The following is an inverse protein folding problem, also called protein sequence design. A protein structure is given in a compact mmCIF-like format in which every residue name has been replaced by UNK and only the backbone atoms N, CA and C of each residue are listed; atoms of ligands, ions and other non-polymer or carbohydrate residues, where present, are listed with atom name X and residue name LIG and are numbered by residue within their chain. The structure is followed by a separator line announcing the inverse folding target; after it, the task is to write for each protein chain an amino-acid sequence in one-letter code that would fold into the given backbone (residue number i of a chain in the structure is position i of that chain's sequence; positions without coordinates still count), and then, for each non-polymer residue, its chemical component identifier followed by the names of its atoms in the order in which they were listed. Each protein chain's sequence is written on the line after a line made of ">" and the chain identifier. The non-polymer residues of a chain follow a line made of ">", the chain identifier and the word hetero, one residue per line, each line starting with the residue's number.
data_IF_609161956045
#
_entry.id   IF_609161956045
#
_cell.length_a   1.000
_cell.length_b   1.000
_cell.length_c   1.000
_cell.angle_alpha   90.00
_cell.angle_beta   90.00
_cell.angle_gamma   90.00
#
_symmetry.space_group_name_H-M   'P 1'
#
loop_
_entity.id
_entity.type
_entity.pdbx_description
1 polymer ?
#
# COMPACT_ATOMS: atom_id res chain seq x y z
N UNK A 1 14.77 7.79 -29.55
CA UNK A 1 14.05 7.17 -28.62
C UNK A 1 12.85 8.02 -27.96
N UNK A 2 11.71 7.88 -28.06
CA UNK A 2 10.94 8.61 -27.43
C UNK A 2 10.93 8.25 -25.68
N UNK A 3 11.35 8.96 -24.99
CA UNK A 3 11.39 8.71 -23.43
C UNK A 3 10.16 7.99 -23.11
N UNK A 4 10.32 7.07 -22.24
CA UNK A 4 9.17 6.38 -21.59
C UNK A 4 9.12 6.77 -19.76
N UNK A 5 7.78 6.52 -19.53
CA UNK A 5 6.88 6.98 -18.40
C UNK A 5 7.73 6.65 -17.42
N UNK A 6 8.38 6.87 -16.59
CA UNK A 6 8.83 6.07 -15.27
C UNK A 6 7.91 7.11 -14.04
N UNK A 7 8.00 5.94 -13.35
CA UNK A 7 8.09 6.13 -12.01
C UNK A 7 9.20 5.68 -10.96
N UNK A 8 9.16 6.05 -9.75
CA UNK A 8 10.45 6.61 -8.81
C UNK A 8 9.28 5.66 -7.78
N UNK A 9 9.61 4.79 -7.21
CA UNK A 9 9.14 4.67 -5.83
C UNK A 9 10.12 3.61 -4.54
N UNK A 10 9.36 3.40 -3.65
CA UNK A 10 9.98 2.43 -2.86
C UNK A 10 9.57 1.39 -2.84
N UNK A 11 10.36 -0.29 -2.46
CA UNK A 11 10.07 -1.37 -2.50
C UNK A 11 8.32 -1.39 -1.84
N UNK A 12 7.59 -2.09 -1.73
CA UNK A 12 6.44 -2.77 -1.49
C UNK A 12 5.37 -1.50 -1.05
N UNK A 13 5.73 -0.09 -1.90
CA UNK A 13 5.27 1.06 -1.42
C UNK A 13 3.75 0.72 -2.36
N UNK A 14 2.44 1.12 -1.34
CA UNK A 14 0.97 0.42 -1.37
C UNK A 14 0.51 1.19 -2.21
N UNK A 15 1.17 2.62 -2.12
CA UNK A 15 0.89 3.84 -3.53
C UNK A 15 1.06 3.97 -4.67
N UNK A 16 2.24 2.62 -4.71
CA UNK A 16 2.97 2.69 -6.16
C UNK A 16 2.14 1.60 -6.87
N UNK A 17 2.35 0.20 -5.83
CA UNK A 17 1.17 -0.98 -5.96
C UNK A 17 -0.01 -0.36 -7.11
N UNK A 18 -0.96 0.47 -6.06
CA UNK A 18 -2.64 1.16 -7.00
C UNK A 18 -2.13 1.61 -8.63
N UNK A 19 -0.51 1.79 -9.06
CA UNK A 19 0.01 1.73 -10.38
C UNK A 19 -0.16 0.47 -11.05
N UNK A 20 0.45 -0.14 -10.07
CA UNK A 20 1.21 -1.60 -10.96
C UNK A 20 -0.53 -2.26 -11.08
N UNK A 21 -1.31 -2.46 -10.40
CA UNK A 21 -2.28 -3.00 -10.67
C UNK A 21 -3.41 -2.80 -11.54
N UNK A 22 -3.20 -0.97 -11.53
CA UNK A 22 -3.92 -0.38 -12.75
C UNK A 22 -3.02 -1.19 -14.46
N UNK A 23 -1.97 -1.08 -14.02
CA UNK A 23 -1.77 -1.20 -15.64
C UNK A 23 -2.03 -3.29 -16.10
N UNK A 24 -1.73 -3.66 -14.98
CA UNK A 24 -2.05 -5.54 -15.05
C UNK A 24 -3.76 -5.07 -15.48
N UNK A 25 -4.46 -4.75 -15.08
CA UNK A 25 -5.97 -4.76 -15.49
C UNK A 25 -6.27 -3.86 -16.33
N UNK A 26 -5.06 -3.14 -17.32
CA UNK A 26 -5.31 -3.02 -18.48
C UNK A 26 -4.33 -3.42 -19.75
N UNK A 27 -3.36 -4.43 -19.36
CA UNK A 27 -2.37 -5.41 -19.89
C UNK A 27 -1.28 -4.58 -20.45
N UNK A 28 -1.36 -3.39 -20.06
CA UNK A 28 -0.02 -2.60 -20.24
C UNK A 28 1.28 -2.50 -19.03
N UNK A 29 1.63 -3.57 -18.36
CA UNK A 29 2.61 -3.67 -17.38
C UNK A 29 3.61 -2.25 -18.01
N UNK A 30 4.22 -3.04 -19.61
CA UNK A 30 5.42 -2.59 -20.33
C UNK A 30 5.05 -1.34 -20.65
N UNK A 31 3.91 -0.63 -20.04
CA UNK A 31 4.04 0.75 -20.48
C UNK A 31 4.67 1.71 -19.52
N UNK A 32 4.92 1.78 -18.48
CA UNK A 32 5.37 2.37 -17.06
C UNK A 32 7.23 1.83 -16.93
N UNK A 33 8.14 2.42 -16.50
CA UNK A 33 9.48 1.93 -16.08
C UNK A 33 9.35 2.39 -14.69
N UNK A 34 9.47 1.26 -13.60
CA UNK A 34 9.48 0.95 -12.29
C UNK A 34 10.79 1.25 -11.78
N UNK A 35 11.36 2.77 -11.15
CA UNK A 35 12.83 2.87 -10.79
C UNK A 35 12.51 2.96 -8.98
N UNK A 36 13.10 1.74 -8.64
CA UNK A 36 12.98 1.85 -6.95
C UNK A 36 14.15 2.51 -6.46
N UNK A 37 13.92 3.15 -5.08
CA UNK A 37 14.52 4.25 -4.74
C UNK A 37 14.78 3.56 -3.42
N UNK A 38 15.89 3.71 -2.63
CA UNK A 38 16.44 2.87 -1.60
C UNK A 38 16.47 4.36 -0.47
N UNK A 39 15.57 4.25 0.29
CA UNK A 39 14.63 5.05 1.20
C UNK A 39 16.07 4.90 2.48
N UNK A 40 16.59 4.20 2.57
CA UNK A 40 17.48 3.93 3.59
C UNK A 40 18.90 4.78 3.32
N UNK A 41 19.19 5.68 2.43
CA UNK A 41 19.72 6.86 2.30
C UNK A 41 19.65 8.11 2.15
N UNK A 42 20.35 8.87 1.99
CA UNK A 42 19.87 10.01 1.84
C UNK A 42 19.04 10.35 0.49
N UNK A 43 18.25 10.82 -0.19
CA UNK A 43 17.35 10.96 -1.25
C UNK A 43 18.48 11.36 -2.54
N UNK A 44 18.52 10.97 -3.29
CA UNK A 44 19.07 11.01 -4.81
C UNK A 44 18.67 12.88 -5.17
N UNK A 45 19.80 13.94 -5.27
CA UNK A 45 19.39 15.00 -5.68
C UNK A 45 18.72 15.44 -6.69
N UNK A 46 19.01 14.64 -7.56
CA UNK A 46 18.69 14.60 -9.19
C UNK A 46 17.07 14.72 -9.13
N UNK A 47 16.48 13.15 -8.13
CA UNK A 47 15.27 13.04 -7.89
C UNK A 47 14.44 14.46 -7.53
N UNK A 48 15.43 14.86 -6.54
CA UNK A 48 15.12 16.09 -5.35
C UNK A 48 14.38 17.22 -6.16
N UNK A 49 15.82 17.58 -7.36
CA UNK A 49 15.30 18.59 -7.57
C UNK A 49 14.10 18.72 -8.94
N UNK A 50 14.15 17.35 -8.98
CA UNK A 50 12.08 17.05 -10.23
C UNK A 50 11.46 17.41 -8.99
N UNK A 51 11.45 17.01 -8.29
CA UNK A 51 10.35 17.00 -6.99
C UNK A 51 10.48 18.13 -6.17
N UNK A 52 10.73 19.27 -6.60
CA UNK A 52 11.06 20.58 -5.59
C UNK A 52 11.38 20.58 -4.48
N UNK A 53 12.06 19.31 -3.88
CA UNK A 53 12.61 18.95 -2.71
C UNK A 53 11.18 18.43 -1.88
N UNK A 54 10.35 17.78 -2.80
CA UNK A 54 9.87 16.62 -1.69
C UNK A 54 10.17 15.05 -1.78
N UNK A 55 9.99 14.29 -0.58
CA UNK A 55 10.53 13.42 -0.59
C UNK A 55 9.88 11.87 -0.85
N UNK A 56 8.43 12.13 -0.62
CA UNK A 56 7.09 11.66 -0.92
C UNK A 56 7.47 10.91 -2.30
N UNK A 57 6.50 9.40 -2.44
CA UNK A 57 6.78 9.01 -3.16
C UNK A 57 5.13 7.62 -3.39
N UNK A 58 4.94 7.54 -5.14
CA UNK A 58 5.64 7.30 -5.98
C UNK A 58 5.82 8.83 -6.39
N UNK A 59 6.48 8.93 -7.42
CA UNK A 59 7.22 10.17 -8.37
C UNK A 59 6.49 9.41 -9.77
N UNK A 60 6.14 10.15 -10.37
CA UNK A 60 5.86 10.09 -12.43
C UNK A 60 7.17 11.14 -13.38
N UNK A 61 7.59 11.04 -13.70
CA UNK A 61 8.10 11.31 -14.64
C UNK A 61 7.30 11.09 -16.38
N UNK A 62 6.65 12.40 -17.02
CA UNK A 62 6.19 11.59 -18.30
C UNK A 62 7.25 11.54 -19.62
N UNK A 63 6.71 11.02 -20.46
CA UNK A 63 7.53 11.02 -21.34
C UNK A 63 8.06 12.42 -22.30
N UNK A 64 7.23 13.92 -21.65
CA UNK A 64 7.86 14.60 -22.04
C UNK A 64 8.54 15.41 -20.53
N UNK A 65 8.92 14.97 -19.61
CA UNK A 65 9.58 15.32 -18.83
C UNK A 65 9.06 15.92 -17.51
N UNK A 66 7.59 16.15 -17.87
CA UNK A 66 7.26 16.34 -16.45
C UNK A 66 6.48 16.14 -15.06
N UNK A 67 6.52 16.17 -14.30
CA UNK A 67 6.49 15.67 -13.02
C UNK A 67 5.21 15.41 -12.35
N UNK A 68 4.70 14.65 -12.01
CA UNK A 68 3.35 14.36 -11.10
C UNK A 68 3.27 13.63 -9.69
N UNK A 69 2.91 14.01 -8.81
CA UNK A 69 3.07 13.56 -7.51
C UNK A 69 1.53 13.24 -7.13
N UNK A 70 1.35 12.46 -5.99
CA UNK A 70 -0.17 12.11 -5.37
C UNK A 70 -0.20 10.79 -5.91
N UNK A 71 -0.45 9.47 -5.41
CA UNK A 71 -0.58 8.24 -6.04
C UNK A 71 -1.98 8.56 -6.59
N UNK A 72 -3.15 9.06 -6.53
CA UNK A 72 -4.28 9.25 -6.91
C UNK A 72 -4.69 10.25 -8.09
N UNK A 73 -3.54 11.09 -7.98
CA UNK A 73 -3.53 11.59 -9.51
C UNK A 73 -2.59 10.87 -10.02
N UNK A 74 -1.58 10.33 -9.83
CA UNK A 74 -0.80 9.33 -10.67
C UNK A 74 -1.80 8.44 -11.28
N UNK A 75 -2.59 7.87 -10.65
CA UNK A 75 -3.76 6.84 -10.96
C UNK A 75 -4.36 7.32 -12.01
N UNK A 76 -5.14 8.13 -11.63
CA UNK A 76 -5.82 8.67 -12.64
C UNK A 76 -5.05 9.42 -14.26
N UNK A 77 -4.26 10.43 -14.01
CA UNK A 77 -3.51 10.27 -15.40
C UNK A 77 -2.59 9.24 -16.07
N UNK A 78 -2.36 8.11 -15.48
CA UNK A 78 -2.86 6.44 -16.17
C UNK A 78 -3.21 5.84 -16.88
N UNK A 79 -4.61 6.28 -16.30
CA UNK A 79 -6.12 5.36 -16.23
C UNK A 79 -6.35 6.21 -17.76
N UNK A 80 -5.94 7.70 -17.43
CA UNK A 80 -6.33 8.53 -18.91
C UNK A 80 -5.98 8.61 -19.91
N UNK A 81 -4.44 8.18 -20.15
CA UNK A 81 -3.05 8.26 -21.16
C UNK A 81 -2.99 6.80 -21.69
N UNK A 82 -2.84 5.84 -20.92
CA UNK A 82 -2.48 4.43 -21.52
C UNK A 82 -3.66 3.63 -21.55
N UNK A 83 -3.97 3.31 -23.03
CA UNK A 83 -4.88 1.93 -23.34
C UNK A 83 -6.10 3.19 -24.19
N UNK A 84 -7.17 2.16 -24.77
CA UNK A 84 -8.25 2.82 -25.00
C UNK A 84 -9.32 2.92 -23.85
N UNK A 85 -9.68 2.06 -23.25
CA UNK A 85 -10.55 1.61 -22.00
C UNK A 85 -9.95 2.50 -20.48
N UNK A 86 -10.98 3.02 -20.19
CA UNK A 86 -10.43 3.91 -18.95
C UNK A 86 -10.89 2.25 -17.79
N UNK A 87 -10.05 2.30 -16.60
CA UNK A 87 -10.36 1.31 -15.49
C UNK A 87 -11.38 2.00 -14.65
N UNK A 88 -11.53 3.08 -14.44
CA UNK A 88 -12.89 3.78 -13.88
C UNK A 88 -14.22 3.69 -14.16
N UNK A 89 -15.18 3.56 -13.84
CA UNK A 89 -16.52 4.29 -14.41
C UNK A 89 -16.93 4.80 -15.00
N UNK A 90 -17.68 4.55 -16.32
CA UNK A 90 -17.72 5.53 -17.55
C UNK A 90 -19.22 6.10 -17.16
N UNK A 91 -20.13 5.82 -16.48
CA UNK A 91 -20.92 6.57 -16.02
C UNK A 91 -20.83 7.31 -14.72
N UNK A 92 -21.14 8.38 -15.20
CA UNK A 92 -20.98 9.52 -13.82
C UNK A 92 -21.18 9.12 -12.77
N UNK A 93 -22.47 8.71 -12.36
CA UNK A 93 -22.69 8.29 -11.10
C UNK A 93 -22.64 7.49 -10.45
N UNK A 94 -22.03 5.95 -11.37
CA UNK A 94 -21.26 5.04 -10.71
C UNK A 94 -19.98 5.89 -10.21
N UNK A 95 -18.78 6.58 -11.25
CA UNK A 95 -17.84 6.78 -11.00
C UNK A 95 -17.64 7.81 -9.44
N UNK A 96 -18.81 8.80 -9.68
CA UNK A 96 -18.97 9.38 -8.18
C UNK A 96 -18.93 8.57 -6.96
N UNK A 97 -19.69 7.26 -6.94
CA UNK A 97 -19.65 6.21 -6.05
C UNK A 97 -18.38 5.93 -5.86
N UNK A 98 -17.41 5.24 -6.83
CA UNK A 98 -16.06 5.12 -6.60
C UNK A 98 -15.38 6.31 -5.75
N UNK A 99 -15.72 7.11 -6.09
CA UNK A 99 -14.70 8.56 -5.71
C UNK A 99 -14.76 8.96 -4.32
N UNK A 100 -16.51 8.43 -4.05
CA UNK A 100 -16.95 8.58 -2.79
C UNK A 100 -16.16 7.61 -2.05
N UNK A 101 -15.80 6.58 -2.00
CA UNK A 101 -15.25 4.71 -1.63
C UNK A 101 -13.89 5.73 -0.85
N UNK A 102 -13.42 6.06 -2.41
CA UNK A 102 -11.78 6.58 -2.80
C UNK A 102 -11.61 7.41 -1.96
N UNK A 103 -12.10 8.67 -1.75
CA UNK A 103 -12.25 9.38 -0.51
C UNK A 103 -12.02 9.18 1.23
N UNK A 104 -12.44 7.75 1.00
CA UNK A 104 -12.27 7.07 2.95
C UNK A 104 -10.78 6.44 2.91
N UNK A 105 -10.06 6.28 1.71
CA UNK A 105 -8.62 5.52 2.14
C UNK A 105 -8.30 5.84 3.28
N UNK A 106 -7.53 7.71 2.70
CA UNK A 106 -6.77 8.32 3.70
C UNK A 106 -6.76 8.09 5.28
N UNK A 107 -8.16 8.10 5.49
CA UNK A 107 -8.22 7.96 7.11
C UNK A 107 -7.90 6.42 7.45
N UNK A 108 -8.48 5.89 6.76
CA UNK A 108 -8.23 3.93 7.30
C UNK A 108 -6.91 3.95 7.17
N UNK A 109 -5.95 4.47 6.09
CA UNK A 109 -4.34 4.31 5.67
C UNK A 109 -3.67 4.85 7.15
N UNK A 110 -4.01 5.93 7.14
CA UNK A 110 -3.45 6.37 8.30
C UNK A 110 -3.55 5.54 9.86
N UNK A 111 -4.62 5.12 9.86
CA UNK A 111 -5.18 4.49 10.98
C UNK A 111 -4.41 3.15 11.15
N UNK A 112 -4.49 2.76 10.07
CA UNK A 112 -3.10 1.27 10.33
C UNK A 112 -1.83 1.10 10.79
N UNK A 113 -1.40 2.53 9.47
CA UNK A 113 -0.01 2.98 9.82
C UNK A 113 0.36 3.28 11.14
N UNK A 114 -0.90 3.93 11.91
CA UNK A 114 -0.58 4.79 12.98
C UNK A 114 -0.40 3.79 14.06
N UNK A 115 -1.25 2.44 13.80
CA UNK A 115 -1.33 1.40 14.63
C UNK A 115 -0.31 0.26 14.61
N UNK A 116 0.00 -0.11 13.48
CA UNK A 116 1.77 -0.47 13.40
C UNK A 116 3.04 -0.17 14.13
N UNK A 117 2.41 1.60 13.87
CA UNK A 117 3.89 1.87 14.33
C UNK A 117 3.75 2.52 16.20
N UNK A 118 2.60 1.87 16.62
CA UNK A 118 2.43 2.45 17.95
C UNK A 118 3.67 1.47 19.24
N UNK A 119 4.06 2.19 20.09
CA UNK A 119 5.14 1.23 20.74
C UNK A 119 4.26 1.26 22.33
N UNK A 120 2.97 1.81 22.44
CA UNK A 120 2.53 1.78 23.75
C UNK A 120 1.44 0.61 23.83
N UNK A 121 1.52 -0.32 24.81
CA UNK A 121 0.86 -1.47 24.89
C UNK A 121 -0.76 -0.98 25.27
N UNK A 122 -0.73 -0.19 26.18
CA UNK A 122 -1.87 0.44 26.77
C UNK A 122 -3.12 1.13 25.86
N UNK A 123 -2.08 1.83 24.76
CA UNK A 123 -2.90 2.47 23.77
C UNK A 123 -3.71 1.08 22.45
N UNK A 124 -3.47 0.43 22.45
CA UNK A 124 -3.33 -0.82 21.36
C UNK A 124 -5.01 -0.42 21.30
N UNK A 125 -6.07 -0.88 21.94
CA UNK A 125 -7.17 -1.05 21.96
C UNK A 125 -7.80 0.29 21.49
N UNK A 126 -7.13 1.58 21.46
CA UNK A 126 -8.29 2.59 20.96
C UNK A 126 -7.31 2.62 19.37
N UNK A 127 -6.31 2.18 18.91
CA UNK A 127 -5.96 2.02 17.27
C UNK A 127 -7.15 0.62 16.91
N UNK A 128 -7.11 -0.30 17.82
CA UNK A 128 -8.38 -1.43 17.24
C UNK A 128 -9.85 -0.57 17.07
N UNK A 129 -10.29 0.28 18.27
CA UNK A 129 -11.46 0.49 18.23
C UNK A 129 -11.52 2.01 16.67
N UNK A 130 -10.52 2.44 16.10
CA UNK A 130 -10.61 3.28 15.30
C UNK A 130 -10.70 2.63 13.95
N UNK A 131 -9.75 1.13 13.64
CA UNK A 131 -9.68 0.35 12.73
C UNK A 131 -11.04 -0.32 12.41
N UNK A 132 -11.64 -1.37 13.83
CA UNK A 132 -13.03 -1.72 13.60
C UNK A 132 -14.29 -0.65 13.29
N UNK A 133 -14.01 1.08 13.27
CA UNK A 133 -15.15 2.47 13.03
C UNK A 133 -14.40 2.10 11.38
N UNK A 134 -13.73 2.03 10.97
CA UNK A 134 -13.19 2.48 9.44
C UNK A 134 -14.06 1.05 8.94
N UNK A 135 -13.98 0.18 9.04
CA UNK A 135 -14.08 -1.68 8.84
C UNK A 135 -16.17 -1.45 8.50
N UNK A 136 -16.77 -0.84 10.01
CA UNK A 136 -17.78 -0.57 9.73
C UNK A 136 -18.51 0.00 8.59
N UNK A 137 -17.62 1.62 8.55
CA UNK A 137 -18.37 2.65 7.56
C UNK A 137 -17.86 2.06 6.20
N UNK A 138 -16.75 1.20 5.76
CA UNK A 138 -16.45 0.99 4.34
C UNK A 138 -17.78 -0.80 4.45
N UNK A 139 -18.27 -1.23 5.44
CA UNK A 139 -19.13 -2.00 5.41
C UNK A 139 -20.26 -2.02 4.71
N UNK A 140 -21.19 -0.43 5.47
CA UNK A 140 -22.14 -0.02 4.97
C UNK A 140 -22.09 0.79 3.90
N UNK A 141 -21.26 1.09 3.70
CA UNK A 141 -20.84 2.08 2.08
C UNK A 141 -21.06 0.84 0.97
N UNK A 142 -20.19 -0.31 0.95
CA UNK A 142 -20.75 -1.21 0.03
C UNK A 142 -22.15 -2.31 0.15
N UNK A 143 -22.44 -2.57 1.52
CA UNK A 143 -23.91 -2.52 1.53
C UNK A 143 -24.47 -1.76 1.07
N UNK A 144 -24.85 -0.67 1.18
CA UNK A 144 -25.78 0.52 0.44
C UNK A 144 -25.54 0.57 -0.85
N UNK A 145 -24.28 0.96 -1.52
CA UNK A 145 -24.06 0.88 -2.56
C UNK A 145 -24.15 -0.19 -3.54
N UNK A 146 -23.51 -1.49 -3.19
CA UNK A 146 -23.25 -2.97 -4.22
C UNK A 146 -23.53 -3.91 -3.25
N UNK A 147 -24.78 -4.54 -2.58
CA UNK A 147 -25.30 -5.11 -1.54
C UNK A 147 -24.78 -7.20 -2.34
N UNK A 148 -24.96 -6.74 -3.60
CA UNK A 148 -25.09 -8.04 -3.97
C UNK A 148 -23.87 -8.21 -5.14
N UNK A 149 -23.11 -7.26 -5.56
CA UNK A 149 -22.16 -7.57 -6.20
C UNK A 149 -20.68 -8.42 -4.86
N UNK A 150 -19.54 -8.43 -6.03
CA UNK A 150 -18.22 -9.82 -5.45
C UNK A 150 -17.42 -8.11 -5.65
N UNK A 151 -17.13 -7.18 -6.09
CA UNK A 151 -16.83 -6.00 -5.90
C UNK A 151 -17.19 -4.54 -5.38
N UNK A 152 -17.41 -3.13 -5.45
CA UNK A 152 -18.00 -2.51 -5.70
C UNK A 152 -19.05 -2.28 -6.84
N UNK A 153 -18.32 -2.63 -7.73
CA UNK A 153 -19.29 -2.88 -8.98
C UNK A 153 -18.82 -4.18 -9.36
N UNK A 154 -19.45 -4.92 -10.93
CA UNK A 154 -19.15 -6.05 -11.43
C UNK A 154 -18.22 -7.01 -11.53
N UNK A 155 -16.95 -6.05 -11.81
CA UNK A 155 -15.84 -5.88 -11.83
C UNK A 155 -14.60 -5.37 -11.11
N UNK A 156 -13.48 -5.60 -11.14
CA UNK A 156 -12.04 -5.27 -10.25
C UNK A 156 -12.12 -3.90 -10.86
N UNK A 157 -12.34 -2.93 -10.05
CA UNK A 157 -12.20 -1.68 -11.00
C UNK A 157 -10.96 -0.34 -10.44
N UNK A 158 -11.47 1.11 -10.22
CA UNK A 158 -10.77 1.86 -10.02
C UNK A 158 -10.65 1.67 -8.39
N UNK A 159 -11.66 1.41 -7.63
CA UNK A 159 -11.63 1.18 -6.28
C UNK A 159 -10.89 0.14 -5.60
N UNK A 160 -11.13 -0.69 -5.98
CA UNK A 160 -10.29 -2.07 -5.97
C UNK A 160 -8.91 -1.83 -6.06
N UNK A 161 -8.27 -0.92 -7.13
CA UNK A 161 -7.02 -1.13 -7.33
C UNK A 161 -6.46 -0.12 -6.17
N UNK A 162 -7.05 0.97 -5.78
CA UNK A 162 -6.78 2.25 -4.36
C UNK A 162 -6.51 0.91 -3.04
N UNK A 163 -7.48 -0.20 -2.79
CA UNK A 163 -7.67 -0.25 -1.51
C UNK A 163 -6.85 -1.35 -1.47
N UNK A 164 -7.26 -2.53 -2.35
CA UNK A 164 -5.96 -3.75 -2.46
C UNK A 164 -4.33 -3.96 -1.74
N UNK A 165 -4.34 -2.56 -1.94
CA UNK A 165 -2.57 -2.64 -1.75
C UNK A 165 -2.53 -2.10 0.01
N UNK A 166 -3.68 -1.20 0.32
CA UNK A 166 -3.98 -1.22 1.74
C UNK A 166 -3.93 -2.67 2.23
N UNK A 167 -5.05 -3.32 2.44
CA UNK A 167 -5.45 -4.59 2.64
C UNK A 167 -4.39 -5.63 2.74
N UNK A 168 -3.58 -5.64 1.87
CA UNK A 168 -2.13 -6.30 1.57
C UNK A 168 -1.12 -5.69 3.20
N UNK A 169 -1.01 -3.98 2.84
CA UNK A 169 -0.26 -3.87 4.22
C UNK A 169 -0.75 -4.21 5.21
N UNK A 170 -1.84 -4.11 5.87
CA UNK A 170 -2.41 -4.76 7.35
C UNK A 170 -2.27 -5.86 7.29
N UNK A 171 -1.62 -6.64 6.23
CA UNK A 171 -0.90 -8.02 6.71
C UNK A 171 0.27 -7.61 7.69
N UNK A 172 0.52 -6.72 8.08
CA UNK A 172 1.65 -6.20 9.05
C UNK A 172 0.70 -6.27 10.62
N UNK A 173 -0.32 -5.73 10.27
CA UNK A 173 -1.66 -5.73 11.43
C UNK A 173 -1.76 -7.13 12.41
N UNK A 174 -2.27 -8.01 11.23
CA UNK A 174 -2.38 -9.32 11.55
C UNK A 174 -1.43 -9.87 11.90
N UNK A 175 -0.16 -10.07 11.51
CA UNK A 175 1.41 -10.10 12.01
C UNK A 175 1.85 -9.42 13.55
N UNK A 176 1.67 -8.29 13.49
CA UNK A 176 2.44 -7.68 14.62
C UNK A 176 1.34 -7.03 15.94
N UNK A 177 0.05 -7.31 15.65
CA UNK A 177 -0.97 -6.90 16.55
C UNK A 177 -1.76 -7.39 16.39
N UNK A 178 -1.87 -9.25 16.20
CA UNK A 178 -2.72 -10.11 16.42
C UNK A 178 -4.46 -9.42 15.96
N UNK A 179 -4.43 -8.19 15.09
CA UNK A 179 -5.40 -7.68 14.45
C UNK A 179 -5.95 -7.88 12.94
N UNK A 180 -7.11 -8.22 12.80
CA UNK A 180 -7.76 -8.42 11.21
C UNK A 180 -8.92 -8.29 11.20
N UNK A 181 -9.64 -8.05 10.71
CA UNK A 181 -11.35 -7.38 10.03
C UNK A 181 -11.79 -9.04 11.14
N UNK A 182 -12.69 -8.65 11.90
CA UNK A 182 -13.50 -9.67 12.41
C UNK A 182 -13.97 -10.40 11.67
N UNK A 183 -14.03 -12.10 11.98
CA UNK A 183 -15.04 -13.01 11.16
C UNK A 183 -16.43 -13.42 11.32
N UNK A 184 -16.81 -11.68 11.42
CA UNK A 184 -18.48 -11.90 11.78
C UNK A 184 -19.71 -11.25 10.80
N UNK A 185 -20.74 -11.61 11.00
CA UNK A 185 -21.92 -10.96 10.24
C UNK A 185 -22.39 -9.00 10.05
N UNK A 186 -21.42 -9.19 10.70
CA UNK A 186 -21.25 -7.17 11.12
C UNK A 186 -19.89 -6.72 10.14
N UNK A 187 -19.41 -7.78 9.22
CA UNK A 187 -18.37 -7.16 8.18
C UNK A 187 -18.73 -8.10 6.98
N UNK A 188 -19.28 -8.94 6.94
CA UNK A 188 -19.27 -9.62 5.93
C UNK A 188 -19.77 -9.04 4.29
N UNK A 189 -20.07 -7.96 4.02
CA UNK A 189 -19.86 -7.43 3.14
C UNK A 189 -18.54 -6.75 2.71
N UNK A 190 -18.08 -6.45 3.85
CA UNK A 190 -16.51 -5.70 3.32
C UNK A 190 -15.66 -7.09 3.19
N UNK A 191 -16.17 -8.02 4.11
CA UNK A 191 -15.11 -9.44 3.85
C UNK A 191 -14.89 -9.98 2.39
N UNK A 192 -16.21 -10.32 2.09
CA UNK A 192 -16.29 -10.33 0.67
C UNK A 192 -15.46 -9.79 -0.41
N UNK A 193 -15.62 -8.31 -0.18
CA UNK A 193 -15.14 -7.93 -0.82
C UNK A 193 -13.54 -7.99 -1.11
N UNK A 194 -12.94 -7.49 0.30
CA UNK A 194 -11.36 -7.72 0.97
C UNK A 194 -11.25 -9.31 0.14
N UNK A 195 -11.63 -10.33 0.75
CA UNK A 195 -11.25 -11.48 0.39
C UNK A 195 -10.91 -11.29 -1.74
N UNK A 196 -11.86 -11.29 -2.55
CA UNK A 196 -11.71 -10.61 -3.89
C UNK A 196 -10.81 -10.07 -4.80
N UNK A 197 -10.79 -8.51 -3.60
CA UNK A 197 -9.54 -8.40 -3.79
C UNK A 197 -8.12 -8.95 -3.60
N UNK A 198 -7.78 -9.17 -2.82
CA UNK A 198 -6.58 -10.08 -2.77
C UNK A 198 -6.37 -11.48 -3.33
N UNK A 199 -7.45 -11.94 -3.78
CA UNK A 199 -7.33 -13.14 -4.52
C UNK A 199 -7.26 -12.94 -6.23
N UNK A 200 -7.17 -11.71 -6.52
CA UNK A 200 -7.26 -11.11 -7.94
C UNK A 200 -6.10 -11.21 -8.70
N UNK A 201 -5.90 -11.60 -9.58
CA UNK A 201 -4.36 -11.88 -10.77
C UNK A 201 -3.50 -10.70 -11.11
N UNK A 202 -4.54 -9.84 -11.14
CA UNK A 202 -3.60 -8.11 -10.95
C UNK A 202 -3.03 -7.76 -9.96
N UNK A 203 -2.89 -8.33 -8.80
CA UNK A 203 -3.06 -7.71 -7.37
C UNK A 203 -1.84 -8.73 -6.56
N UNK A 204 -1.15 -9.51 -7.80
CA UNK A 204 0.21 -11.05 -6.77
C UNK A 204 1.62 -10.10 -7.07
N UNK A 205 1.37 -8.61 -7.24
CA UNK A 205 3.15 -8.19 -7.27
C UNK A 205 3.59 -8.71 -6.20
N UNK A 206 3.35 -7.97 -4.90
CA UNK A 206 3.70 -8.47 -3.58
C UNK A 206 3.68 -9.75 -2.53
N UNK A 207 4.17 -10.32 -2.11
CA UNK A 207 3.52 -11.26 -0.84
C UNK A 207 3.70 -10.86 0.68
N UNK A 208 2.90 -11.69 1.53
CA UNK A 208 2.57 -11.51 3.17
C UNK A 208 3.81 -11.28 4.02
N UNK A 209 4.97 -12.44 3.17
CA UNK A 209 6.26 -12.66 4.08
C UNK A 209 7.05 -11.25 3.50
N UNK A 210 6.96 -10.90 2.22
CA UNK A 210 7.85 -9.41 1.75
C UNK A 210 7.54 -8.56 2.58
N UNK A 211 6.25 -8.13 2.49
CA UNK A 211 5.81 -7.28 3.64
C UNK A 211 5.55 -6.95 4.76
N UNK A 212 5.64 -8.42 5.79
CA UNK A 212 5.84 -8.64 6.80
C UNK A 212 7.39 -7.69 7.53
N UNK A 213 8.26 -8.56 6.48
CA UNK A 213 9.83 -8.67 6.36
C UNK A 213 10.02 -6.79 6.49
N UNK A 214 9.68 -5.95 5.05
CA UNK A 214 10.14 -5.35 5.02
C UNK A 214 9.38 -4.06 6.13
N UNK A 215 8.32 -4.26 6.48
CA UNK A 215 7.74 -3.28 7.33
C UNK A 215 8.08 -3.83 8.96
N UNK A 216 9.16 -4.76 9.21
CA UNK A 216 9.70 -4.81 10.33
C UNK A 216 9.96 -2.98 11.61
N UNK A 217 10.43 -2.80 10.66
CA UNK A 217 11.30 -1.12 11.18
C UNK A 217 9.56 -0.22 11.60
N UNK A 218 8.72 0.07 10.91
CA UNK A 218 7.62 0.03 11.38
C UNK A 218 6.65 -0.15 12.60
N UNK A 219 7.33 -1.45 12.74
CA UNK A 219 6.39 -1.96 13.83
C UNK A 219 7.03 -1.60 15.21
N UNK A 220 8.11 -1.14 15.05
CA UNK A 220 8.95 -1.02 16.37
C UNK A 220 8.84 1.23 16.25
N UNK A 221 7.88 1.17 15.45
CA UNK A 221 7.56 3.15 15.23
C UNK A 221 8.83 3.84 14.19
N UNK A 222 9.58 3.34 13.46
CA UNK A 222 10.81 3.66 12.76
C UNK A 222 10.02 3.32 11.04
N UNK A 223 9.40 4.57 10.60
CA UNK A 223 8.96 4.57 9.58
C UNK A 223 10.01 5.41 8.30
N UNK A 224 9.43 5.08 6.83
CA UNK A 224 10.50 5.71 5.72
C UNK A 224 11.70 5.34 6.13
N UNK A 225 12.62 4.64 6.26
CA UNK A 225 13.51 3.61 6.07
C UNK A 225 14.58 4.30 7.56
N UNK A 226 13.78 5.27 8.44
CA UNK A 226 14.64 4.90 9.39
C UNK A 226 15.26 4.65 10.19
N UNK A 227 16.20 4.33 10.79
CA UNK A 227 17.16 3.44 11.74
C UNK A 227 16.63 3.61 13.13
N UNK A 228 16.27 2.83 13.49
CA UNK A 228 16.02 1.91 14.68
C UNK A 228 17.48 2.45 15.53
N UNK A 229 17.07 3.13 17.14
CA UNK A 229 18.35 2.82 17.93
C UNK A 229 19.23 1.48 18.08
N UNK A 230 19.91 1.37 17.98
CA UNK A 230 21.10 0.19 18.16
C UNK A 230 21.53 -0.77 16.66
N UNK A 231 20.43 -0.27 15.66
CA UNK A 231 20.46 -0.74 14.67
C UNK A 231 21.25 -0.55 13.50
N UNK A 232 22.25 -0.85 12.84
CA UNK A 232 22.82 -0.59 11.70
C UNK A 232 22.32 -0.92 10.13
N UNK A 233 21.35 -1.13 9.73
CA UNK A 233 20.37 -1.54 8.93
C UNK A 233 19.36 -1.36 9.12
N UNK A 234 18.51 -1.10 8.40
CA UNK A 234 16.98 -0.97 7.94
C UNK A 234 16.13 -1.76 7.41
N UNK A 235 15.15 -2.60 8.06
CA UNK A 235 14.23 -3.58 7.08
C UNK A 235 14.24 -3.35 5.98
N UNK A 236 14.51 -2.33 5.58
CA UNK A 236 14.02 -1.23 3.71
C UNK A 236 15.59 -2.22 3.24
N UNK A 237 16.39 -2.14 3.84
CA UNK A 237 17.54 -2.39 2.92
C UNK A 237 17.66 -3.33 1.65
N UNK A 238 18.05 -3.71 0.80
CA UNK A 238 17.83 -4.49 -0.38
C UNK A 238 18.77 -5.77 -0.58
N UNK A 239 19.70 -5.70 0.36
CA UNK A 239 20.68 -6.94 0.64
C UNK A 239 21.47 -7.22 2.30
N UNK A 240 21.03 -8.63 2.58
CA UNK A 240 20.33 -9.75 1.84
C UNK A 240 19.22 -9.83 1.40
N UNK A 241 18.98 -10.35 0.26
CA UNK A 241 17.40 -10.26 -0.40
C UNK A 241 16.51 -10.73 0.72
N UNK A 242 14.99 -10.47 0.87
CA UNK A 242 14.11 -10.95 1.84
C UNK A 242 13.66 -12.41 1.85
N UNK A 243 13.94 -12.64 0.78
CA UNK A 243 13.71 -14.39 0.67
C UNK A 243 14.78 -14.97 1.51
N UNK A 244 16.20 -14.36 1.74
CA UNK A 244 17.06 -15.49 2.67
C UNK A 244 17.06 -15.28 3.90
N UNK A 245 15.85 -14.04 4.74
CA UNK A 245 15.79 -13.47 5.81
C UNK A 245 14.98 -14.37 6.59
N UNK A 246 15.43 -14.35 7.87
CA UNK A 246 14.22 -15.13 8.68
C UNK A 246 13.03 -14.31 8.87
N UNK A 247 11.83 -14.77 9.58
CA UNK A 247 10.68 -14.29 9.83
C UNK A 247 11.53 -13.83 10.79
N UNK A 248 11.00 -12.26 10.68
CA UNK A 248 10.86 -10.88 12.40
C UNK A 248 10.17 -12.03 13.32
N UNK A 249 10.46 -11.47 14.92
CA UNK A 249 9.36 -11.95 16.09
C UNK A 249 8.07 -11.09 15.65
N UNK A 250 7.52 -11.21 15.87
CA UNK A 250 5.53 -11.14 16.14
C UNK A 250 5.65 -10.00 17.29
N UNK A 251 6.29 -10.11 18.39
CA UNK A 251 5.95 -9.06 19.76
C UNK A 251 6.58 -8.05 19.36
N UNK A 252 5.82 -6.86 18.96
CA UNK A 252 6.79 -5.79 18.69
C UNK A 252 6.73 -5.03 19.90
N UNK A 253 6.08 -5.46 21.48
CA UNK A 253 6.25 -4.61 22.29
C UNK A 253 7.14 -4.98 23.38
N UNK A 254 7.62 -5.94 23.08
CA UNK A 254 8.50 -6.71 24.25
C UNK A 254 10.02 -6.31 23.62
N UNK A 255 10.67 -7.24 23.19
CA UNK A 255 12.10 -6.95 22.26
C UNK A 255 12.51 -6.54 21.16
N UNK A 256 13.00 -5.57 20.79
CA UNK A 256 13.45 -5.42 19.36
C UNK A 256 14.09 -6.05 18.70
N UNK A 257 14.69 -6.52 17.54
CA UNK A 257 15.30 -7.70 17.07
C UNK A 257 16.48 -7.10 16.80
N UNK A 258 18.13 -7.35 16.60
CA UNK A 258 19.02 -7.52 16.00
C UNK A 258 18.82 -7.46 14.88
N UNK A 259 20.29 -6.81 14.02
CA UNK A 259 20.81 -6.65 12.88
C UNK A 259 20.81 -8.45 12.26
N UNK A 260 21.74 -9.28 12.74
CA UNK A 260 21.75 -10.57 12.94
C UNK A 260 20.31 -11.88 13.15
N UNK A 261 19.51 -11.00 13.77
CA UNK A 261 18.20 -12.27 13.93
C UNK A 261 16.79 -11.74 13.14
N UNK A 262 17.53 -10.43 12.32
CA UNK A 262 16.87 -10.32 11.19
C UNK A 262 17.12 -10.78 9.55
N UNK A 263 18.57 -11.31 10.21
CA UNK A 263 19.68 -11.75 8.98
C UNK A 263 20.02 -10.22 7.83
N UNK A 264 20.07 -9.16 8.68
CA UNK A 264 20.13 -7.90 7.83
C UNK A 264 22.09 -7.64 7.88
N UNK A 265 22.42 -8.90 8.89
CA UNK A 265 23.67 -8.25 8.64
C UNK A 265 24.43 -9.86 9.35
N UNK A 266 25.45 -10.30 9.19
CA UNK A 266 26.30 -11.49 8.59
C UNK A 266 27.25 -11.52 10.02
#
# INVERSE_FOLDING_TARGET
>A
MSQKIKVYHIPVCPFSQRLEILLALKGQQDAVEFHVVDITKPRDPDLLAKTRGTTSLPVLETAEGDILKESLVILRYLDEVIGENPVRQQDPMRHAVENMLIAFEGPLTMSGYMMVMNQKSDERQTYIDKMLNHYRMLNDFLAHHSPNNTFLFEEFGLAEAVYTPLFMRFWFLDYYEDFDIPQTEEFARLLKWRNACLAHDAAQQVSREEIVKLYYDYALGAGNGALLEGRAKSSFVFSPDWRERPWPPKDKYNQAASDEELGLAS
#
